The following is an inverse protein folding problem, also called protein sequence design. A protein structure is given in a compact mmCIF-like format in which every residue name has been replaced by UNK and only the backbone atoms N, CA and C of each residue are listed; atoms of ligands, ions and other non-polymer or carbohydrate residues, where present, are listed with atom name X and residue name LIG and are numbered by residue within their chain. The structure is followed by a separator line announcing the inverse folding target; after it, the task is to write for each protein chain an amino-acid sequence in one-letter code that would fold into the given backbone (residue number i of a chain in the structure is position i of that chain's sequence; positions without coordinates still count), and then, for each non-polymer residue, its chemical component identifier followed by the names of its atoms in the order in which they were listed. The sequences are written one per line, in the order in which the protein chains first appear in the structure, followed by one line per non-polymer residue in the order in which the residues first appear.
data_IF_099000130563
#
_entry.id   IF_099000130563
#
_cell.length_a   1.000
_cell.length_b   1.000
_cell.length_c   1.000
_cell.angle_alpha   90.00
_cell.angle_beta   90.00
_cell.angle_gamma   90.00
#
_symmetry.space_group_name_H-M   'P 1'
#
loop_
_entity.id
_entity.type
_entity.pdbx_description
1 polymer ?
#
# COMPACT_ATOMS: atom_id res chain seq x y z
N UNK A 1 0.41 13.90 13.90
CA UNK A 1 -0.70 13.51 13.13
C UNK A 1 -0.89 12.31 12.15
N UNK A 2 -2.65 11.87 12.14
CA UNK A 2 -2.82 10.66 11.41
C UNK A 2 -3.48 10.90 10.15
N UNK A 3 -2.43 11.96 9.07
CA UNK A 3 -3.82 12.24 8.34
C UNK A 3 -3.82 10.91 6.54
N UNK A 4 -5.16 10.96 7.09
CA UNK A 4 -5.60 9.91 6.44
C UNK A 4 -5.54 10.11 5.30
N UNK A 5 -5.91 9.05 4.09
CA UNK A 5 -5.92 9.15 2.54
C UNK A 5 -6.87 10.11 2.02
N UNK A 6 -7.90 10.13 2.67
CA UNK A 6 -9.22 10.81 2.44
C UNK A 6 -8.52 12.02 2.26
N UNK A 7 -8.63 12.79 3.69
CA UNK A 7 -7.60 14.15 3.58
C UNK A 7 -6.98 14.73 2.94
N UNK A 8 -5.84 13.67 2.35
CA UNK A 8 -4.85 13.98 1.58
C UNK A 8 -5.34 14.06 0.18
N UNK A 9 -6.80 13.46 -0.40
CA UNK A 9 -7.24 13.48 -1.48
C UNK A 9 -8.22 14.78 -1.21
N UNK A 10 -8.55 15.13 -0.65
CA UNK A 10 -9.59 16.33 -0.44
C UNK A 10 -8.75 17.60 -0.27
N UNK A 11 -7.35 17.68 0.25
CA UNK A 11 -6.03 18.63 0.30
C UNK A 11 -6.03 18.86 -1.31
N UNK A 12 -5.79 17.95 -2.30
CA UNK A 12 -5.58 18.17 -3.25
C UNK A 12 -6.53 18.24 -4.00
N UNK A 13 -7.74 17.97 -3.91
CA UNK A 13 -8.56 18.82 -4.67
C UNK A 13 -9.14 20.09 -4.34
N UNK A 14 -8.68 20.83 -3.18
CA UNK A 14 -8.70 22.05 -2.46
C UNK A 14 -7.57 22.95 -3.12
N UNK A 15 -6.44 22.28 -3.36
CA UNK A 15 -5.23 23.36 -4.06
C UNK A 15 -5.44 23.14 -5.69
N UNK A 16 -6.27 22.43 -5.99
CA UNK A 16 -6.69 22.05 -7.83
C UNK A 16 -8.23 23.47 -7.68
N UNK A 17 -8.73 23.94 -6.95
CA UNK A 17 -9.87 24.98 -6.82
C UNK A 17 -8.66 26.25 -6.72
N UNK A 18 -7.36 26.51 -6.52
CA UNK A 18 -6.58 27.61 -6.44
C UNK A 18 -6.42 27.98 -4.92
N UNK A 19 -6.92 27.60 -4.29
CA UNK A 19 -5.89 27.42 -2.80
C UNK A 19 -4.72 27.35 -2.33
N UNK A 20 -3.70 28.28 -1.91
CA UNK A 20 -2.33 28.40 -1.55
C UNK A 20 -2.40 27.49 -1.26
N UNK A 21 -0.92 26.73 -1.09
CA UNK A 21 -0.22 25.31 -0.54
C UNK A 21 -0.31 26.43 1.32
N UNK A 22 -0.41 27.07 1.66
CA UNK A 22 -0.19 27.95 2.77
C UNK A 22 -0.95 28.25 3.55
N UNK A 23 -2.43 28.20 3.16
CA UNK A 23 -3.37 28.27 3.69
C UNK A 23 -4.36 27.13 3.94
N UNK A 24 -3.79 25.74 2.77
CA UNK A 24 -4.37 24.05 3.29
C UNK A 24 -3.17 24.05 4.50
N UNK A 25 -2.20 24.51 4.82
CA UNK A 25 -1.36 24.53 5.71
C UNK A 25 -1.82 24.53 7.28
N UNK A 26 -2.78 25.54 6.87
CA UNK A 26 -3.61 26.32 8.19
C UNK A 26 -4.60 25.69 8.51
N UNK A 27 -5.82 25.41 7.44
CA UNK A 27 -7.18 24.55 7.28
C UNK A 27 -6.99 23.38 7.79
N UNK A 28 -5.75 22.43 7.39
CA UNK A 28 -5.83 20.98 7.70
C UNK A 28 -4.74 21.06 8.71
N UNK A 29 -4.08 21.96 9.51
CA UNK A 29 -3.42 21.96 10.44
C UNK A 29 -1.94 21.21 10.41
N UNK A 30 -1.47 21.09 9.10
CA UNK A 30 -0.38 19.98 8.18
C UNK A 30 0.70 20.81 8.52
N UNK A 31 1.76 20.25 8.64
CA UNK A 31 3.11 21.33 8.25
C UNK A 31 3.17 21.39 6.71
N UNK A 32 3.56 22.98 6.38
CA UNK A 32 4.02 22.92 4.89
C UNK A 32 4.94 22.10 3.81
N UNK A 33 5.75 21.30 5.15
CA UNK A 33 6.17 20.38 4.34
C UNK A 33 5.94 19.12 3.75
N UNK A 34 4.73 18.79 4.97
CA UNK A 34 3.44 17.76 4.74
C UNK A 34 2.57 17.91 3.37
N UNK A 35 1.99 19.23 3.30
CA UNK A 35 1.92 19.85 1.87
C UNK A 35 2.29 19.37 0.92
N UNK A 36 3.65 19.80 0.87
CA UNK A 36 4.27 20.24 -0.05
C UNK A 36 4.49 18.41 -0.52
N UNK A 37 4.86 17.94 0.27
CA UNK A 37 5.04 15.99 -0.05
C UNK A 37 3.29 15.40 -0.55
N UNK A 38 2.43 15.53 -0.29
CA UNK A 38 1.23 15.51 -0.89
C UNK A 38 1.41 15.59 -1.91
N UNK A 39 0.95 17.04 -2.23
CA UNK A 39 1.23 17.87 -3.46
C UNK A 39 2.19 16.66 -4.92
N UNK A 40 3.27 16.37 -4.06
CA UNK A 40 4.70 15.96 -4.68
C UNK A 40 4.02 14.43 -5.34
N UNK A 41 3.07 13.88 -4.50
CA UNK A 41 2.52 12.33 -4.74
C UNK A 41 1.28 12.77 -4.98
N UNK A 42 1.15 13.54 -5.59
CA UNK A 42 -0.62 13.86 -6.01
C UNK A 42 -0.91 12.90 -6.82
N UNK A 43 -0.78 12.12 -7.87
CA UNK A 43 -0.92 11.30 -8.69
C UNK A 43 -1.25 9.92 -8.04
N UNK A 44 -0.12 9.43 -7.18
CA UNK A 44 -0.04 8.56 -6.30
C UNK A 44 -1.42 8.20 -5.61
N UNK A 45 -1.38 9.25 -4.76
CA UNK A 45 -2.91 9.41 -4.07
C UNK A 45 -4.18 9.46 -4.54
N UNK A 46 -4.11 10.24 -5.52
CA UNK A 46 -5.19 9.85 -6.36
C UNK A 46 -5.52 8.60 -7.14
N UNK A 47 -4.57 7.73 -7.71
CA UNK A 47 -5.02 6.45 -8.24
C UNK A 47 -5.16 5.93 -7.02
N UNK A 48 -5.09 5.89 -5.93
CA UNK A 48 -5.16 5.10 -4.71
C UNK A 48 -6.86 4.80 -4.82
N UNK A 49 -7.08 3.67 -5.30
CA UNK A 49 -8.40 3.48 -4.79
C UNK A 49 -8.73 2.54 -3.35
N UNK A 50 -8.79 3.13 -2.42
CA UNK A 50 -9.10 2.81 -0.90
C UNK A 50 -10.23 2.73 0.10
N UNK A 51 -10.58 1.30 0.66
CA UNK A 51 -11.24 1.48 1.36
C UNK A 51 -11.52 2.37 2.51
N UNK A 52 -12.62 2.77 3.03
CA UNK A 52 -12.80 3.84 3.93
C UNK A 52 -12.17 3.46 5.07
N UNK A 53 -11.45 4.34 6.22
CA UNK A 53 -11.03 3.93 6.96
C UNK A 53 -9.15 3.40 7.49
N UNK A 54 -8.34 3.04 5.84
CA UNK A 54 -7.74 3.33 5.55
C UNK A 54 -6.70 4.26 6.11
N UNK A 55 -5.48 4.18 7.14
CA UNK A 55 -5.11 5.35 7.29
C UNK A 55 -3.48 5.39 7.03
N UNK A 56 -2.81 4.56 6.54
CA UNK A 56 -1.03 4.67 5.78
C UNK A 56 -1.50 3.82 4.28
N UNK A 57 -0.95 4.81 3.23
CA UNK A 57 -1.02 4.34 2.13
C UNK A 57 0.84 3.50 2.41
N UNK A 58 0.99 2.67 2.75
CA UNK A 58 2.61 2.46 2.76
C UNK A 58 2.79 2.31 1.57
N UNK A 59 3.89 3.40 1.41
CA UNK A 59 4.69 3.63 -0.19
C UNK A 59 5.50 2.64 -0.81
N UNK A 60 5.44 1.98 0.02
CA UNK A 60 6.34 0.31 -0.81
C UNK A 60 5.49 -1.22 -0.42
N UNK A 61 4.02 -1.40 -0.79
CA UNK A 61 3.60 -2.21 -1.67
C UNK A 61 4.44 -2.66 -2.84
N UNK A 62 5.35 -3.84 -2.03
CA UNK A 62 5.83 -4.06 -3.56
C UNK A 62 4.52 -4.58 -4.84
N UNK A 63 4.99 -4.16 -6.23
CA UNK A 63 4.02 -4.99 -6.71
C UNK A 63 3.49 -5.94 -6.66
N UNK A 64 4.57 -7.09 -6.24
CA UNK A 64 4.44 -8.62 -5.44
C UNK A 64 3.31 -8.88 -4.52
N UNK A 65 3.54 -8.07 -3.73
CA UNK A 65 2.35 -7.95 -2.73
C UNK A 65 1.14 -7.46 -2.64
N UNK A 66 0.91 -6.62 -3.41
CA UNK A 66 -0.39 -6.20 -4.35
C UNK A 66 -1.47 -7.33 -5.11
N UNK A 67 -0.20 -8.11 -6.08
CA UNK A 67 -0.75 -9.30 -6.93
C UNK A 67 -1.55 -10.30 -5.94
N UNK A 68 -0.70 -10.70 -4.66
CA UNK A 68 -1.02 -11.48 -3.34
C UNK A 68 -2.40 -11.15 -3.37
N UNK A 69 -2.39 -9.63 -2.46
CA UNK A 69 -3.58 -9.10 -1.77
C UNK A 69 -4.97 -9.09 -3.12
N UNK A 70 -4.48 -9.36 -4.42
CA UNK A 70 -5.49 -9.13 -5.03
C UNK A 70 -5.46 -10.73 -5.35
N UNK A 71 -4.78 -11.74 -5.71
CA UNK A 71 -5.65 -12.86 -5.75
C UNK A 71 -6.18 -13.81 -4.40
N UNK A 72 -5.82 -13.00 -3.56
CA UNK A 72 -6.78 -13.23 -2.06
C UNK A 72 -7.61 -13.04 -1.60
N UNK A 73 -8.05 -11.80 -2.61
CA UNK A 73 -9.39 -11.11 -2.29
C UNK A 73 -10.35 -12.05 -3.30
N UNK A 74 -9.80 -12.31 -4.26
CA UNK A 74 -10.36 -13.37 -5.21
C UNK A 74 -10.89 -14.53 -4.34
N UNK A 75 -9.91 -15.31 -4.18
CA UNK A 75 -9.96 -16.74 -2.94
C UNK A 75 -11.09 -16.46 -2.01
N UNK A 76 -11.00 -14.92 -1.14
CA UNK A 76 -12.20 -14.79 0.16
C UNK A 76 -13.33 -14.61 -0.87
N UNK A 77 -13.87 -13.80 -1.60
CA UNK A 77 -15.03 -13.50 -2.02
C UNK A 77 -15.43 -15.09 -2.32
N UNK A 78 -14.71 -16.44 -3.36
CA UNK A 78 -15.07 -17.10 -3.49
C UNK A 78 -15.45 -18.48 -2.46
N UNK A 79 -14.85 -18.03 -1.65
CA UNK A 79 -15.40 -19.10 -0.47
C UNK A 79 -15.98 -18.78 0.53
N UNK A 80 -16.32 -17.15 1.13
CA UNK A 80 -17.48 -16.08 1.23
C UNK A 80 -18.89 -17.01 0.12
N UNK A 81 -18.88 -16.91 -0.92
CA UNK A 81 -20.33 -17.36 -1.65
C UNK A 81 -20.47 -18.89 -0.94
N UNK A 82 -19.67 -19.81 -1.10
CA UNK A 82 -19.28 -20.83 -0.65
C UNK A 82 -20.26 -20.94 1.18
N UNK A 83 -20.14 -19.89 1.76
CA UNK A 83 -20.64 -20.04 2.87
C UNK A 83 -19.60 -20.75 4.07
N UNK A 84 -18.59 -20.76 3.30
CA UNK A 84 -17.07 -21.40 4.63
C UNK A 84 -16.60 -20.21 5.42
N UNK A 85 -16.84 -20.49 6.58
CA UNK A 85 -15.95 -19.46 7.53
C UNK A 85 -14.75 -19.20 7.27
N UNK A 86 -14.25 -18.53 6.95
CA UNK A 86 -12.63 -18.04 6.62
C UNK A 86 -11.90 -17.40 7.96
N UNK A 87 -11.30 -18.36 8.82
CA UNK A 87 -10.49 -17.67 10.24
C UNK A 87 -9.43 -17.07 9.45
N UNK A 88 -8.80 -16.50 10.25
CA UNK A 88 -7.60 -14.78 9.93
C UNK A 88 -6.41 -16.24 9.36
N UNK A 89 -6.19 -17.23 10.86
CA UNK A 89 -5.53 -18.23 9.88
C UNK A 89 -4.88 -19.11 8.82
N UNK A 90 -6.14 -19.10 7.86
CA UNK A 90 -6.48 -19.51 6.97
C UNK A 90 -6.62 -18.65 5.69
N UNK A 91 -6.59 -17.43 6.05
CA UNK A 91 -6.24 -16.14 4.95
C UNK A 91 -4.71 -16.09 5.56
N UNK A 92 -3.82 -16.27 6.45
CA UNK A 92 -1.94 -16.26 6.21
C UNK A 92 -1.87 -17.17 6.04
N UNK A 93 -2.04 -18.29 5.72
CA UNK A 93 -1.38 -19.68 5.36
C UNK A 93 -1.65 -19.45 3.47
N UNK A 94 -3.06 -18.92 3.01
CA UNK A 94 -3.42 -19.34 1.51
C UNK A 94 -2.88 -17.86 0.93
N UNK A 95 -2.43 -16.35 2.30
CA UNK A 95 -1.34 -15.56 1.68
C UNK A 95 0.00 -15.82 1.22
N UNK A 96 0.63 -16.97 2.05
CA UNK A 96 1.90 -17.33 1.95
C UNK A 96 2.08 -18.62 0.59
N UNK A 97 1.05 -19.19 0.61
CA UNK A 97 0.95 -19.70 -0.72
C UNK A 97 0.72 -19.30 -2.08
N UNK A 98 0.00 -18.61 -2.15
CA UNK A 98 -0.04 -17.46 -3.33
C UNK A 98 1.41 -16.26 -3.60
N UNK A 99 1.76 -15.95 -1.65
CA UNK A 99 3.00 -15.85 -2.08
C UNK A 99 4.39 -16.54 -2.53
N UNK A 100 4.56 -17.52 -2.61
CA UNK A 100 5.64 -19.28 -2.83
C UNK A 100 5.03 -19.03 -4.04
N UNK A 101 3.99 -19.21 -4.68
CA UNK A 101 3.52 -19.57 -6.18
C UNK A 101 4.30 -18.09 -6.84
N UNK A 102 3.67 -17.12 -6.83
CA UNK A 102 4.09 -15.95 -7.36
C UNK A 102 5.71 -15.97 -7.58
N UNK A 103 6.50 -16.56 -6.33
CA UNK A 103 7.92 -16.28 -6.60
C UNK A 103 8.96 -17.44 -7.30
N UNK A 104 7.60 -18.07 -7.30
CA UNK A 104 8.10 -19.64 -8.44
C UNK A 104 8.29 -18.70 -10.05
N UNK A 105 6.90 -18.72 -9.88
CA UNK A 105 6.72 -17.96 -11.18
C UNK A 105 7.72 -16.89 -12.23
N UNK A 106 8.98 -16.47 -11.54
CA UNK A 106 9.52 -15.49 -11.95
C UNK A 106 11.04 -16.47 -12.45
N UNK A 107 11.12 -16.22 -13.63
CA UNK A 107 12.21 -17.01 -14.10
C UNK A 107 13.27 -16.51 -14.20
N UNK A 108 14.12 -15.93 -13.34
CA UNK A 108 15.53 -15.26 -13.27
C UNK A 108 16.04 -14.54 -11.81
N UNK A 109 16.10 -15.85 -11.00
CA UNK A 109 17.07 -15.59 -9.36
C UNK A 109 17.40 -17.06 -8.98
N UNK A 110 18.10 -17.65 -10.08
CA UNK A 110 19.34 -19.09 -9.82
C UNK A 110 20.51 -17.65 -10.20
N UNK A 111 21.21 -18.40 -8.79
CA UNK A 111 21.90 -18.10 -8.22
C UNK A 111 22.79 -16.52 -7.56
N UNK A 112 23.21 -16.15 -6.70
CA UNK A 112 23.94 -16.62 -6.00
C UNK A 112 23.97 -16.40 -4.36
N UNK A 113 24.36 -17.70 -3.34
CA UNK A 113 24.66 -17.93 -2.30
C UNK A 113 25.61 -16.73 -1.92
N UNK A 114 25.56 -15.65 -1.71
CA UNK A 114 26.44 -14.53 -1.28
C UNK A 114 26.94 -14.94 0.41
N UNK A 115 28.12 -15.71 0.29
CA UNK A 115 28.92 -16.33 1.72
C UNK A 115 29.10 -15.58 2.43
N UNK A 116 28.80 -15.30 4.24
CA UNK A 116 28.63 -14.70 5.14
C UNK A 116 29.79 -13.89 5.71
N UNK A 117 30.84 -12.90 4.89
CA UNK A 117 31.46 -12.34 5.00
C UNK A 117 31.59 -11.60 6.50
N UNK A 118 32.32 -12.34 7.40
CA UNK A 118 32.67 -11.34 8.48
C UNK A 118 33.70 -10.59 8.31
N UNK A 119 33.27 -9.31 8.63
CA UNK A 119 34.27 -7.97 8.91
C UNK A 119 35.61 -8.07 9.64
N UNK A 120 36.72 -8.53 9.33
CA UNK A 120 38.26 -8.49 9.92
C UNK A 120 38.78 -7.14 9.97
N UNK A 121 39.46 -6.84 11.37
CA UNK A 121 39.92 -5.32 11.18
C UNK A 121 39.10 -4.26 11.30
#
# INVERSE_FOLDING_TARGET
MRTTIELKKELIAKHESSTRASDLAAMFEVPKSTVCTILKNKKVIKAADVAKGVTTLTSKRSKFIEEVEKLLLVWINEKQLVGVPILEGIICEQARLLYADLKKDVPGSSADSDEFKARRG
#
